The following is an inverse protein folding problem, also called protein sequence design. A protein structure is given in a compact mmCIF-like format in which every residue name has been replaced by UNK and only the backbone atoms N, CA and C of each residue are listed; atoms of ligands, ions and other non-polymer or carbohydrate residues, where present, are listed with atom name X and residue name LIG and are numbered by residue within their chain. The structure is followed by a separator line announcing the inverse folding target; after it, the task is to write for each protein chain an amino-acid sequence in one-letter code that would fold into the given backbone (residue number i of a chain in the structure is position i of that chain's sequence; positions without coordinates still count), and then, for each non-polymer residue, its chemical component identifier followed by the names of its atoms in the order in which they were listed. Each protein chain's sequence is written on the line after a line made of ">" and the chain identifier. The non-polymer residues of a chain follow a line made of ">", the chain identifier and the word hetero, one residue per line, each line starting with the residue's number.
data_IF_429805243364
#
_entry.id   IF_429805243364
#
_cell.length_a   1.000
_cell.length_b   1.000
_cell.length_c   1.000
_cell.angle_alpha   90.00
_cell.angle_beta   90.00
_cell.angle_gamma   90.00
#
_symmetry.space_group_name_H-M   'P 1'
#
loop_
_entity.id
_entity.type
_entity.pdbx_description
1 polymer ?
#
# COMPACT_ATOMS: atom_id res chain seq x y z
N UNK A 1 45.12 1.58 1.63
CA UNK A 1 44.26 1.05 2.32
C UNK A 1 42.94 2.11 2.53
N UNK A 2 41.75 1.68 2.74
CA UNK A 2 40.44 2.45 2.68
C UNK A 2 40.16 3.87 1.63
N UNK A 3 39.28 3.69 1.03
CA UNK A 3 38.01 4.04 0.65
C UNK A 3 37.06 3.64 -0.25
N UNK A 4 36.35 2.54 -0.15
CA UNK A 4 35.39 2.41 -1.00
C UNK A 4 33.72 2.61 0.07
N UNK A 5 32.77 2.99 -0.76
CA UNK A 5 31.47 2.90 -0.62
C UNK A 5 30.95 4.13 -0.34
N UNK A 6 30.81 5.04 -1.29
CA UNK A 6 29.72 6.13 -1.39
C UNK A 6 28.95 5.81 -2.73
N UNK A 7 28.40 4.52 -2.99
CA UNK A 7 27.66 4.56 -4.17
C UNK A 7 26.63 4.20 -4.43
N UNK A 8 26.23 3.26 -3.45
CA UNK A 8 24.63 2.43 -3.27
C UNK A 8 23.13 3.69 -2.66
N UNK A 9 23.67 4.93 -2.59
CA UNK A 9 22.36 5.77 -2.20
C UNK A 9 21.32 6.63 -3.99
N UNK A 10 22.86 6.36 -4.85
CA UNK A 10 22.58 7.31 -6.19
C UNK A 10 22.20 5.89 -7.25
N UNK A 11 22.42 4.48 -7.10
CA UNK A 11 21.48 3.79 -7.84
C UNK A 11 20.31 3.19 -7.58
N UNK A 12 19.51 3.80 -6.26
CA UNK A 12 18.29 3.48 -6.63
C UNK A 12 17.03 4.57 -6.75
N UNK A 13 17.75 5.60 -6.84
CA UNK A 13 17.68 6.99 -7.43
C UNK A 13 17.09 6.46 -9.16
N UNK A 14 18.27 5.65 -9.55
CA UNK A 14 17.94 5.47 -11.27
C UNK A 14 17.24 4.54 -11.50
N UNK A 15 16.37 3.42 -10.32
CA UNK A 15 15.71 2.50 -10.75
C UNK A 15 14.26 4.06 -11.01
N UNK A 16 14.30 4.71 -10.14
CA UNK A 16 13.04 5.70 -9.99
C UNK A 16 12.12 6.33 -11.52
N UNK A 17 13.47 6.60 -12.16
CA UNK A 17 13.53 7.63 -13.37
C UNK A 17 12.87 6.71 -14.84
N UNK A 18 13.01 5.33 -14.33
CA UNK A 18 12.69 4.06 -14.91
C UNK A 18 11.12 3.70 -15.17
N UNK A 19 10.52 4.32 -14.00
CA UNK A 19 8.90 4.49 -13.41
C UNK A 19 8.57 5.45 -14.46
N UNK A 20 9.33 6.46 -14.22
CA UNK A 20 8.06 7.73 -14.75
C UNK A 20 7.99 7.99 -16.49
N UNK A 21 8.51 6.73 -17.29
CA UNK A 21 8.15 6.50 -17.96
C UNK A 21 6.39 5.63 -18.80
N UNK A 22 6.06 5.30 -17.40
CA UNK A 22 4.72 4.36 -17.43
C UNK A 22 3.22 5.63 -17.14
N UNK A 23 3.15 6.13 -18.29
CA UNK A 23 1.73 7.00 -17.99
C UNK A 23 1.59 7.98 -17.35
N UNK A 24 1.45 9.43 -17.00
CA UNK A 24 0.62 9.67 -16.71
C UNK A 24 -0.58 10.01 -15.77
N UNK A 25 -0.88 9.28 -14.83
CA UNK A 25 -1.76 8.53 -13.66
C UNK A 25 -2.71 9.67 -13.56
N UNK A 26 -3.70 9.66 -13.74
CA UNK A 26 -5.03 10.85 -13.37
C UNK A 26 -4.54 11.32 -12.18
N UNK A 27 -4.47 12.88 -12.17
CA UNK A 27 -4.41 13.79 -11.08
C UNK A 27 -4.74 13.20 -9.58
N UNK A 28 -6.13 12.75 -9.42
CA UNK A 28 -6.58 12.39 -8.20
C UNK A 28 -6.30 10.76 -7.69
N UNK A 29 -5.61 10.08 -8.52
CA UNK A 29 -5.11 8.91 -8.20
C UNK A 29 -3.58 8.96 -7.96
N UNK A 30 -2.97 10.15 -8.11
CA UNK A 30 -1.64 10.25 -7.90
C UNK A 30 -1.81 10.98 -6.12
N UNK A 31 -2.94 11.34 -5.86
CA UNK A 31 -3.42 11.76 -4.32
C UNK A 31 -4.02 11.23 -3.19
N UNK A 32 -3.54 9.38 -3.27
CA UNK A 32 -3.93 9.09 -2.56
C UNK A 32 -3.08 9.27 -1.04
N UNK A 33 -3.84 8.78 0.21
CA UNK A 33 -2.85 8.41 1.39
C UNK A 33 -2.38 7.35 1.54
N UNK A 34 -1.03 7.92 1.77
CA UNK A 34 0.17 6.90 1.93
C UNK A 34 -0.53 5.18 3.17
N UNK A 35 -1.11 5.98 4.22
CA UNK A 35 -1.51 4.72 5.31
C UNK A 35 -2.65 4.05 4.85
N UNK A 36 -3.59 4.59 3.92
CA UNK A 36 -4.77 3.68 3.49
C UNK A 36 -4.53 2.98 2.34
N UNK A 37 -3.43 3.28 1.81
CA UNK A 37 -2.63 2.43 0.80
C UNK A 37 -2.02 0.84 1.27
N UNK A 38 -1.37 1.40 2.61
CA UNK A 38 -1.03 0.55 3.27
C UNK A 38 -1.59 -0.42 3.83
N UNK A 39 -3.08 -0.09 4.40
CA UNK A 39 -4.00 -0.54 4.69
C UNK A 39 -4.69 -1.65 3.87
N UNK A 40 -4.83 -1.02 2.62
CA UNK A 40 -5.68 -2.27 1.95
C UNK A 40 -4.79 -3.26 1.16
N UNK A 41 -3.27 -2.92 0.98
CA UNK A 41 -2.41 -3.81 0.65
C UNK A 41 -2.45 -4.72 1.42
N UNK A 42 -2.42 -4.46 2.81
CA UNK A 42 -2.62 -5.13 3.84
C UNK A 42 -4.19 -6.63 4.11
N UNK A 43 -5.34 -5.55 3.54
CA UNK A 43 -6.14 -6.27 3.47
C UNK A 43 -6.12 -7.79 2.32
N UNK A 44 -5.47 -7.50 1.37
CA UNK A 44 -5.41 -8.47 0.45
C UNK A 44 -4.80 -10.05 0.50
N UNK A 45 -3.82 -9.98 2.16
CA UNK A 45 -3.59 -11.39 2.82
C UNK A 45 -5.21 -12.51 3.02
N UNK A 46 -6.31 -11.59 3.47
CA UNK A 46 -7.46 -12.24 3.96
C UNK A 46 -8.80 -12.65 2.72
N UNK A 47 -8.10 -11.71 1.97
CA UNK A 47 -8.83 -11.74 0.16
C UNK A 47 -8.73 -12.84 -0.67
N UNK A 48 -9.76 -13.78 -1.44
CA UNK A 48 -10.00 -14.53 -2.47
C UNK A 48 -8.58 -14.12 -3.57
N UNK A 49 -7.71 -15.64 -3.89
CA UNK A 49 -6.72 -14.94 -5.06
C UNK A 49 -7.52 -14.54 -6.39
N UNK A 50 -7.10 -13.79 -7.01
CA UNK A 50 -7.30 -13.45 -8.02
C UNK A 50 -8.13 -11.90 -7.80
N UNK A 51 -8.33 -11.25 -6.50
CA UNK A 51 -8.74 -9.93 -6.19
C UNK A 51 -7.52 -9.28 -6.52
N UNK A 52 -8.32 -7.77 -7.47
CA UNK A 52 -7.16 -6.93 -7.89
C UNK A 52 -7.96 -5.38 -7.23
N UNK A 53 -6.64 -4.85 -7.42
CA UNK A 53 -7.00 -3.20 -6.69
C UNK A 53 -7.46 -2.76 -7.75
N UNK A 54 -8.73 -1.82 -7.35
CA UNK A 54 -9.18 -1.02 -8.46
C UNK A 54 -8.99 0.34 -7.41
N UNK A 55 -9.53 1.81 -8.11
CA UNK A 55 -9.54 3.48 -7.18
C UNK A 55 -10.86 3.58 -7.42
N UNK A 56 -11.01 4.00 -6.89
CA UNK A 56 -12.39 5.07 -6.65
C UNK A 56 -12.27 6.72 -5.99
N UNK A 57 -12.23 7.48 -6.57
CA UNK A 57 -11.76 8.84 -6.08
C UNK A 57 -10.80 8.77 -5.32
N UNK A 58 -10.42 9.39 -4.40
CA UNK A 58 -8.90 8.87 -2.80
C UNK A 58 -9.11 8.30 -2.88
N UNK A 59 -9.53 6.71 -3.23
CA UNK A 59 -9.35 5.33 -1.99
C UNK A 59 -9.50 4.25 -3.21
N UNK A 60 -7.96 3.81 -2.63
CA UNK A 60 -8.03 2.65 -2.93
C UNK A 60 -8.51 1.37 -2.76
N UNK A 61 -9.07 0.40 -3.38
CA UNK A 61 -9.86 -0.70 -3.17
C UNK A 61 -9.64 -2.13 -3.66
N UNK A 62 -10.17 -3.21 -2.90
CA UNK A 62 -10.28 -4.45 -3.52
C UNK A 62 -11.28 -4.94 -4.42
N UNK A 63 -11.22 -5.09 -5.35
CA UNK A 63 -11.89 -6.08 -6.12
C UNK A 63 -11.80 -7.38 -6.16
N UNK A 64 -12.62 -8.23 -5.25
CA UNK A 64 -12.92 -9.88 -5.63
C UNK A 64 -12.75 -10.46 -6.89
N UNK A 65 -12.53 -10.95 -7.05
CA UNK A 65 -13.02 -12.06 -8.50
C UNK A 65 -13.81 -12.41 -9.53
N UNK A 66 -13.93 -11.53 -10.14
CA UNK A 66 -15.15 -11.97 -10.99
C UNK A 66 -14.72 -12.51 -12.50
N UNK A 67 -15.74 -13.18 -13.18
CA UNK A 67 -15.57 -13.46 -14.80
C UNK A 67 -15.62 -11.96 -15.30
N UNK A 68 -16.32 -11.31 -15.02
CA UNK A 68 -16.76 -9.84 -15.70
C UNK A 68 -15.19 -8.90 -15.33
N UNK A 69 -14.58 -9.42 -14.21
CA UNK A 69 -13.43 -8.11 -13.88
C UNK A 69 -12.95 -7.34 -15.49
N UNK A 70 -12.53 -7.87 -16.27
CA UNK A 70 -12.03 -7.32 -17.35
C UNK A 70 -12.88 -6.46 -17.87
N UNK A 71 -13.98 -6.55 -18.39
CA UNK A 71 -15.12 -5.14 -18.61
C UNK A 71 -15.34 -4.51 -17.52
N UNK A 72 -15.71 -4.90 -16.35
CA UNK A 72 -15.84 -3.66 -15.63
C UNK A 72 -14.70 -3.24 -15.70
N UNK A 73 -13.44 -3.34 -15.73
CA UNK A 73 -11.96 -2.52 -15.14
C UNK A 73 -12.22 -1.28 -17.05
N UNK A 74 -12.37 -2.22 -17.72
CA UNK A 74 -12.63 -1.46 -19.06
C UNK A 74 -13.62 -0.54 -19.23
N UNK A 75 -14.99 -0.18 -18.48
CA UNK A 75 -15.66 0.18 -18.76
C UNK A 75 -15.55 1.76 -17.27
N UNK A 76 -14.93 1.22 -16.16
CA UNK A 76 -14.69 2.43 -15.63
C UNK A 76 -13.14 3.33 -15.96
N UNK A 77 -12.11 2.46 -17.06
CA UNK A 77 -11.24 3.07 -17.16
C UNK A 77 -10.30 2.77 -16.33
N UNK A 78 -10.24 1.80 -15.72
CA UNK A 78 -9.53 1.49 -15.15
C UNK A 78 -8.18 0.56 -15.21
N UNK A 79 -7.50 1.22 -15.50
CA UNK A 79 -5.93 0.47 -16.01
C UNK A 79 -4.97 -0.53 -15.06
N UNK A 80 -4.06 -0.91 -15.38
CA UNK A 80 -3.09 -2.19 -14.88
C UNK A 80 -1.57 -0.85 -14.21
N UNK A 81 -1.57 0.59 -15.27
CA UNK A 81 -0.44 1.32 -15.19
C UNK A 81 -1.24 2.03 -13.66
N UNK A 82 -2.49 2.51 -13.44
CA UNK A 82 -2.85 2.80 -12.89
C UNK A 82 -1.77 1.95 -11.34
N UNK A 83 -1.96 1.03 -10.92
CA UNK A 83 -0.92 0.54 -10.16
C UNK A 83 0.45 1.40 -9.82
N UNK A 84 0.68 2.14 -10.64
CA UNK A 84 2.31 2.67 -10.89
C UNK A 84 2.38 3.38 -9.23
N UNK A 85 1.25 4.34 -8.81
CA UNK A 85 1.10 4.65 -7.69
C UNK A 85 1.31 4.04 -6.21
N UNK A 86 1.21 2.71 -6.27
CA UNK A 86 1.91 2.41 -5.42
C UNK A 86 3.42 2.01 -4.65
N UNK A 87 4.05 2.16 -5.03
CA UNK A 87 5.66 2.40 -4.79
C UNK A 87 6.03 3.87 -4.85
N UNK A 88 5.17 4.67 -4.83
CA UNK A 88 5.20 6.14 -5.01
C UNK A 88 4.18 6.27 -3.10
N UNK A 89 3.37 6.13 -3.10
CA UNK A 89 2.84 5.45 -1.60
C UNK A 89 3.48 4.95 -0.83
N UNK A 90 4.17 4.26 -0.76
CA UNK A 90 5.03 2.87 -0.15
C UNK A 90 6.22 4.20 0.68
N UNK A 91 6.88 4.81 -0.53
CA UNK A 91 7.85 5.40 0.03
C UNK A 91 7.18 6.75 0.72
N UNK A 92 6.73 7.43 0.18
CA UNK A 92 5.73 8.24 1.22
C UNK A 92 5.24 8.48 2.59
N UNK A 93 5.13 6.92 2.81
CA UNK A 93 4.91 6.49 3.91
C UNK A 93 5.28 6.42 4.74
N UNK A 94 6.74 5.66 3.79
CA UNK A 94 8.37 5.27 4.82
C UNK A 94 8.89 6.33 5.39
N UNK A 95 8.77 7.86 4.10
CA UNK A 95 9.77 8.96 4.82
C UNK A 95 8.64 9.91 5.54
N UNK A 96 7.81 9.67 5.81
CA UNK A 96 6.93 10.02 6.65
C UNK A 96 6.17 9.63 8.18
N UNK A 97 6.26 8.29 8.36
CA UNK A 97 5.88 8.05 9.19
C UNK A 97 7.22 6.71 10.23
N UNK A 98 8.50 6.79 9.06
CA UNK A 98 9.56 6.34 9.63
C UNK A 98 9.22 4.77 10.99
N UNK A 99 8.96 3.93 9.71
CA UNK A 99 8.45 2.51 10.09
C UNK A 99 9.87 1.81 10.93
N UNK A 100 11.18 2.31 10.76
CA UNK A 100 12.29 1.78 11.01
C UNK A 100 12.72 1.62 12.33
N UNK A 101 11.65 3.39 12.81
CA UNK A 101 12.26 3.57 14.64
C UNK A 101 11.71 2.72 15.51
N UNK A 102 12.60 2.04 16.28
CA UNK A 102 12.09 1.24 17.30
C UNK A 102 11.20 -0.40 17.06
N UNK A 103 11.34 -1.38 17.89
CA UNK A 103 10.93 -2.95 17.41
C UNK A 103 9.39 -2.86 17.84
N UNK A 104 8.93 -1.94 18.50
CA UNK A 104 7.50 -1.36 18.81
C UNK A 104 6.31 -0.62 18.01
N UNK A 105 7.16 0.03 16.98
CA UNK A 105 6.98 0.56 15.85
C UNK A 105 5.20 0.67 14.84
N UNK A 106 4.24 1.11 15.49
CA UNK A 106 2.92 0.62 15.04
C UNK A 106 2.95 0.87 12.93
N UNK A 107 3.91 1.87 12.93
CA UNK A 107 3.92 1.91 11.42
C UNK A 107 4.15 0.65 10.90
N UNK A 108 4.98 -0.01 11.54
CA UNK A 108 6.31 -1.30 11.53
C UNK A 108 5.29 -2.35 10.79
N UNK A 109 4.60 -2.66 11.67
CA UNK A 109 3.70 -3.58 11.99
C UNK A 109 3.03 -3.32 10.66
N UNK A 110 2.20 -2.28 10.15
CA UNK A 110 1.75 -2.06 9.10
C UNK A 110 2.35 -2.48 8.00
N UNK A 111 3.56 -1.67 7.69
CA UNK A 111 4.26 -2.08 6.94
C UNK A 111 4.47 -3.47 6.62
N UNK A 112 4.83 -4.29 7.38
CA UNK A 112 4.87 -5.99 7.00
C UNK A 112 3.67 -6.39 6.89
N UNK A 113 2.26 -5.93 7.28
CA UNK A 113 1.05 -6.75 6.84
C UNK A 113 0.99 -6.40 5.48
N UNK A 114 1.17 -5.12 5.16
CA UNK A 114 1.37 -4.95 3.89
C UNK A 114 1.91 -5.61 2.92
N UNK A 115 3.34 -5.92 3.11
CA UNK A 115 3.90 -6.85 2.88
C UNK A 115 3.99 -8.00 2.55
N UNK A 116 2.88 -8.84 3.44
CA UNK A 116 2.52 -10.15 3.62
C UNK A 116 1.16 -9.88 2.44
N UNK A 117 0.38 -8.53 2.12
CA UNK A 117 -1.07 -8.43 1.11
C UNK A 117 -0.33 -8.48 0.02
N UNK A 118 0.94 -7.64 -0.44
CA UNK A 118 1.70 -7.60 -1.76
C UNK A 118 2.46 -9.01 -2.35
N UNK A 119 2.14 -10.22 -1.41
CA UNK A 119 2.69 -11.74 -1.77
C UNK A 119 1.55 -11.79 -2.41
N UNK A 120 0.27 -11.84 -2.05
CA UNK A 120 -1.33 -12.35 -2.36
C UNK A 120 -1.15 -11.41 -4.14
N UNK A 121 -1.02 -10.48 -3.75
CA UNK A 121 -1.05 -9.37 -4.96
C UNK A 121 -0.60 -10.18 -6.20
N UNK A 122 0.76 -10.56 -5.91
CA UNK A 122 2.06 -11.11 -6.65
C UNK A 122 1.64 -12.28 -7.04
N UNK A 123 0.71 -13.17 -6.34
CA UNK A 123 0.36 -14.66 -6.71
C UNK A 123 -0.59 -14.39 -7.64
N UNK A 124 -1.97 -13.61 -8.09
CA UNK A 124 -2.92 -13.24 -8.04
C UNK A 124 -2.41 -12.47 -9.56
N UNK A 125 -1.23 -11.75 -10.15
CA UNK A 125 -0.86 -11.29 -11.22
C UNK A 125 0.45 -12.42 -11.92
N UNK A 126 0.53 -13.31 -11.04
CA UNK A 126 1.32 -14.52 -11.83
C UNK A 126 0.20 -15.92 -12.58
N UNK A 127 -1.20 -16.04 -11.79
CA UNK A 127 -2.41 -16.71 -12.47
C UNK A 127 -2.91 -16.14 -13.61
N UNK A 128 -2.66 -14.58 -13.48
CA UNK A 128 -3.54 -13.67 -14.38
C UNK A 128 -2.89 -13.66 -15.79
N UNK A 129 -1.24 -14.43 -15.92
CA UNK A 129 -0.68 -13.74 -17.12
C UNK A 129 -0.21 -12.59 -17.20
N UNK A 130 -0.09 -11.36 -16.58
CA UNK A 130 -0.19 -10.01 -16.74
C UNK A 130 0.42 -9.37 -16.91
N UNK A 131 0.57 -7.66 -17.61
CA UNK A 131 1.68 -7.58 -18.09
C UNK A 131 2.35 -6.43 -17.14
N UNK A 132 1.45 -6.33 -15.69
CA UNK A 132 2.19 -5.73 -14.80
C UNK A 132 2.74 -7.18 -14.14
N UNK A 133 4.32 -6.65 -14.14
CA UNK A 133 5.05 -7.91 -13.76
C UNK A 133 5.34 -8.46 -12.47
N UNK A 134 4.95 -9.69 -12.04
CA UNK A 134 5.26 -10.31 -10.40
C UNK A 134 6.40 -9.58 -10.09
N UNK A 135 7.76 -9.34 -10.77
CA UNK A 135 8.56 -8.34 -10.59
C UNK A 135 9.06 -6.85 -10.03
N UNK A 136 7.78 -5.86 -10.76
CA UNK A 136 7.20 -5.19 -10.23
C UNK A 136 6.72 -5.12 -9.07
N UNK A 137 5.96 -6.00 -8.38
CA UNK A 137 5.36 -6.19 -7.00
C UNK A 137 6.41 -6.53 -6.00
N UNK A 138 7.29 -7.53 -6.77
CA UNK A 138 8.70 -8.17 -5.74
C UNK A 138 9.09 -7.45 -5.46
N UNK A 139 9.25 -6.12 -6.80
CA UNK A 139 10.54 -4.77 -6.21
C UNK A 139 10.29 -3.84 -4.67
N UNK A 140 8.50 -3.68 -4.69
CA UNK A 140 7.81 -2.83 -3.64
C UNK A 140 7.57 -3.62 -2.76
N UNK A 141 7.92 -4.71 -2.34
CA UNK A 141 7.82 -5.99 -1.42
C UNK A 141 9.43 -5.80 -0.70
N UNK A 142 10.46 -6.11 -1.77
CA UNK A 142 11.50 -5.54 -0.95
C UNK A 142 11.81 -4.14 -0.77
N UNK A 143 11.43 -3.12 -0.89
CA UNK A 143 11.34 -1.51 -0.88
C UNK A 143 10.88 -1.34 0.64
N UNK A 144 9.42 -2.17 1.16
CA UNK A 144 8.74 -2.17 2.28
C UNK A 144 9.75 -2.66 3.24
N UNK A 145 10.41 -3.73 3.23
CA UNK A 145 11.73 -4.55 3.57
C UNK A 145 12.79 -3.59 4.49
N UNK A 146 13.26 -3.17 3.39
CA UNK A 146 14.02 -2.20 3.36
C UNK A 146 14.03 -1.27 4.26
N UNK A 147 12.67 -0.16 4.27
CA UNK A 147 12.32 0.82 5.02
C UNK A 147 12.04 -0.06 6.35
N UNK A 148 11.28 -1.11 6.41
CA UNK A 148 11.28 -1.43 7.83
C UNK A 148 12.22 -2.17 8.25
N UNK A 149 13.54 -2.09 7.79
CA UNK A 149 14.77 -2.78 8.80
C UNK A 149 15.98 -1.48 8.63
N UNK A 150 15.76 -0.33 8.32
CA UNK A 150 16.80 0.77 8.32
C UNK A 150 17.16 1.14 9.24
N UNK A 151 17.86 0.56 10.10
CA UNK A 151 18.17 1.00 11.42
C UNK A 151 19.05 2.77 11.36
N UNK A 152 18.30 3.41 10.53
CA UNK A 152 19.24 4.72 10.51
C UNK A 152 19.07 6.14 11.58
N UNK A 153 19.91 6.79 11.61
CA UNK A 153 19.48 7.70 12.80
C UNK A 153 18.29 8.52 12.36
N UNK A 154 17.03 8.72 12.69
CA UNK A 154 15.82 9.59 12.53
C UNK A 154 16.03 10.62 11.36
N UNK A 155 15.48 10.22 10.54
CA UNK A 155 15.57 11.28 9.27
C UNK A 155 15.32 12.80 10.03
N UNK A 156 15.57 14.21 8.89
CA UNK A 156 15.45 15.33 9.49
C UNK A 156 13.66 14.94 9.19
N UNK A 157 12.46 15.53 10.13
CA UNK A 157 11.01 15.92 10.14
C UNK A 157 11.14 16.01 8.46
N UNK A 158 10.61 15.55 7.68
CA UNK A 158 10.36 16.15 6.07
C UNK A 158 9.46 17.48 6.47
N UNK A 159 10.44 18.54 5.18
CA UNK A 159 9.63 19.83 5.33
C UNK A 159 7.79 19.48 4.32
N UNK A 160 6.80 19.38 5.17
CA UNK A 160 5.38 19.29 4.52
C UNK A 160 4.95 20.81 4.13
N UNK A 161 4.55 20.70 3.19
CA UNK A 161 3.47 21.93 2.78
C UNK A 161 2.53 22.05 3.48
N UNK A 162 1.35 23.01 3.42
CA UNK A 162 0.07 22.68 4.46
C UNK A 162 -0.87 21.81 4.04
N UNK A 163 -0.84 21.20 2.75
CA UNK A 163 -1.58 20.15 2.23
C UNK A 163 -0.96 18.89 2.46
N UNK A 164 -0.22 18.90 2.49
CA UNK A 164 0.75 17.33 2.41
C UNK A 164 0.91 17.37 4.31
N UNK A 165 1.06 18.36 5.30
CA UNK A 165 0.48 18.12 6.68
C UNK A 165 -0.77 17.67 6.90
N UNK A 166 -1.45 18.41 6.39
CA UNK A 166 -2.78 17.67 6.42
C UNK A 166 -3.76 16.00 6.07
N UNK A 167 -2.46 15.71 5.07
CA UNK A 167 -2.56 14.43 4.56
C UNK A 167 -1.69 13.58 5.38
N UNK A 168 -0.86 14.17 5.91
CA UNK A 168 -0.09 13.20 7.15
C UNK A 168 -0.98 13.34 8.22
N UNK A 169 -1.44 14.16 9.04
CA UNK A 169 -2.49 14.20 9.90
C UNK A 169 -3.61 13.27 10.19
N UNK A 170 -3.80 13.12 8.77
CA UNK A 170 -4.99 12.33 8.38
C UNK A 170 -5.32 10.96 9.24
N UNK A 171 -4.63 10.48 9.61
CA UNK A 171 -4.70 9.08 10.49
C UNK A 171 -3.75 9.69 11.67
N UNK A 172 -4.66 9.02 13.12
CA UNK A 172 -3.81 9.19 14.15
C UNK A 172 -2.94 8.02 14.45
N UNK A 173 -2.33 8.22 15.53
CA UNK A 173 -1.80 7.21 16.01
C UNK A 173 -2.69 6.02 16.77
N UNK A 174 -3.82 6.46 17.01
CA UNK A 174 -4.43 5.76 17.81
C UNK A 174 -5.29 5.26 16.59
N UNK A 175 -5.90 5.73 15.42
CA UNK A 175 -6.73 4.95 14.55
C UNK A 175 -5.28 3.71 13.87
N UNK A 176 -4.32 4.27 13.57
CA UNK A 176 -3.36 3.25 12.81
C UNK A 176 -2.95 2.15 14.36
N UNK A 177 -3.14 2.09 15.28
CA UNK A 177 -3.41 0.89 16.35
C UNK A 177 -4.75 0.46 16.41
N UNK A 178 -5.72 1.07 16.02
CA UNK A 178 -6.76 0.10 15.76
C UNK A 178 -7.05 -0.83 14.36
N UNK A 179 -6.17 -0.08 13.02
CA UNK A 179 -5.59 -0.84 12.36
C UNK A 179 -5.01 -2.22 12.47
N UNK A 180 -4.28 -1.52 12.82
CA UNK A 180 -3.12 -3.09 13.46
C UNK A 180 -4.08 -4.07 14.47
N UNK A 181 -4.89 -3.65 15.29
CA UNK A 181 -5.72 -4.51 16.28
C UNK A 181 -6.29 -5.16 15.32
N UNK A 182 -7.30 -4.30 14.26
CA UNK A 182 -7.93 -5.02 13.41
C UNK A 182 -7.20 -6.07 12.90
N UNK A 183 -6.22 -5.98 11.86
CA UNK A 183 -5.46 -6.86 10.80
C UNK A 183 -5.12 -8.28 11.92
N UNK A 184 -4.73 -7.51 13.04
CA UNK A 184 -4.06 -9.09 14.34
C UNK A 184 -5.27 -9.53 14.90
N UNK A 185 -6.33 -9.78 14.75
CA UNK A 185 -7.97 -10.15 14.77
C UNK A 185 -8.19 -10.73 13.30
N UNK A 186 -7.78 -10.50 12.38
CA UNK A 186 -7.97 -11.09 11.18
C UNK A 186 -6.74 -12.11 10.68
N UNK A 187 -5.69 -11.90 11.30
CA UNK A 187 -4.70 -13.02 11.36
C UNK A 187 -5.15 -14.22 12.16
N UNK A 188 -5.36 -13.85 13.18
CA UNK A 188 -6.03 -14.89 14.70
C UNK A 188 -7.29 -15.64 14.08
N UNK A 189 -7.74 -14.79 13.12
CA UNK A 189 -9.18 -15.45 12.87
C UNK A 189 -9.08 -16.51 11.88
N UNK A 190 -8.42 -15.79 10.72
CA UNK A 190 -8.50 -16.63 9.68
C UNK A 190 -7.46 -17.99 9.34
N UNK A 191 -6.18 -17.46 10.45
CA UNK A 191 -5.44 -18.91 10.57
C UNK A 191 -4.49 -19.16 9.54
N UNK A 192 -4.17 -20.76 9.75
CA UNK A 192 -3.51 -21.19 8.51
C UNK A 192 -4.69 -21.26 7.18
N UNK A 193 -6.08 -20.91 7.29
CA UNK A 193 -6.88 -21.33 6.30
C UNK A 193 -6.95 -20.53 5.21
N UNK A 194 -6.90 -21.30 3.60
CA UNK A 194 -6.32 -20.00 2.82
C UNK A 194 -7.92 -19.89 2.48
N UNK A 195 -7.86 -18.17 2.72
CA UNK A 195 -8.84 -16.88 2.06
C UNK A 195 -9.80 -17.39 0.88
N UNK A 196 -9.05 -18.78 0.16
CA UNK A 196 -9.96 -19.16 -1.19
C UNK A 196 -10.98 -20.17 -0.74
N UNK A 197 -10.22 -21.01 0.11
CA UNK A 197 -11.32 -22.16 1.27
C UNK A 197 -12.88 -21.46 1.79
N UNK A 198 -12.11 -20.30 2.35
CA UNK A 198 -13.67 -19.96 3.61
C UNK A 198 -12.39 -18.53 4.12
N UNK A 199 -13.69 -17.44 3.96
CA UNK A 199 -12.99 -15.93 4.76
C UNK A 199 -13.42 -15.91 6.31
N UNK A 200 -13.21 -16.16 7.17
CA UNK A 200 -13.31 -16.41 8.40
C UNK A 200 -13.19 -14.99 9.29
N UNK A 201 -13.02 -14.10 8.70
CA UNK A 201 -12.52 -12.75 9.16
C UNK A 201 -13.68 -11.94 8.31
N UNK A 202 -14.26 -12.18 7.97
CA UNK A 202 -15.46 -11.31 6.39
C UNK A 202 -15.89 -9.73 7.48
N UNK A 203 -16.29 -10.21 8.79
CA UNK A 203 -17.09 -8.65 9.20
C UNK A 203 -15.56 -7.73 9.73
N UNK A 204 -14.49 -8.44 10.35
CA UNK A 204 -13.50 -7.32 10.30
C UNK A 204 -12.77 -6.81 9.12
N UNK A 205 -12.92 -7.60 7.90
CA UNK A 205 -12.77 -6.90 6.50
C UNK A 205 -13.53 -5.83 6.12
N UNK A 206 -14.77 -5.68 6.62
CA UNK A 206 -15.77 -5.19 6.12
C UNK A 206 -15.84 -3.91 7.06
N UNK A 207 -15.39 -4.04 8.46
CA UNK A 207 -14.73 -2.47 9.57
C UNK A 207 -13.98 -1.71 8.97
N UNK A 208 -12.80 -2.62 8.57
CA UNK A 208 -11.34 -2.09 8.05
C UNK A 208 -11.79 -1.11 6.59
N UNK A 209 -12.60 -1.70 5.94
CA UNK A 209 -12.68 -1.12 4.78
C UNK A 209 -13.93 0.13 5.18
N UNK A 210 -14.64 -0.22 5.82
CA UNK A 210 -15.44 1.12 6.27
C UNK A 210 -14.68 2.66 7.02
N UNK A 211 -13.92 1.97 7.43
CA UNK A 211 -12.62 2.95 7.91
C UNK A 211 -11.70 3.28 6.86
N UNK A 212 -11.60 3.22 5.91
CA UNK A 212 -10.95 3.31 4.28
C UNK A 212 -11.73 4.19 3.93
N UNK A 213 -13.05 4.16 3.70
CA UNK A 213 -13.98 4.98 2.70
C UNK A 213 -14.24 5.91 3.62
N UNK A 214 -14.20 6.07 5.11
CA UNK A 214 -14.13 7.26 6.01
C UNK A 214 -13.05 8.05 5.10
N UNK A 215 -11.83 7.73 5.48
CA UNK A 215 -11.07 8.56 5.11
C UNK A 215 -10.41 9.28 4.15
N UNK A 216 -10.60 8.15 3.19
CA UNK A 216 -11.19 8.88 1.29
C UNK A 216 -12.02 10.43 1.04
N UNK A 217 -13.17 9.97 2.33
CA UNK A 217 -13.81 11.59 2.49
C UNK A 217 -13.36 12.34 3.11
N UNK A 218 -12.76 12.11 3.72
CA UNK A 218 -11.73 13.46 4.70
C UNK A 218 -10.47 13.97 3.68
N UNK A 219 -9.98 12.57 3.27
CA UNK A 219 -9.49 12.94 2.23
C UNK A 219 -9.01 14.27 0.87
N UNK A 220 -10.60 13.56 0.43
CA UNK A 220 -11.57 14.86 -0.55
C UNK A 220 -11.62 16.34 0.01
N UNK A 221 -12.11 16.01 1.06
CA UNK A 221 -11.94 17.45 1.74
C UNK A 221 -10.61 18.26 1.79
N UNK A 222 -9.77 17.81 2.17
CA UNK A 222 -8.50 18.47 2.30
C UNK A 222 -8.31 18.80 1.12
N UNK A 223 -8.49 18.18 -0.22
CA UNK A 223 -7.77 18.36 -1.69
C UNK A 223 -9.20 19.83 -2.51
N UNK A 224 -10.12 19.58 -2.58
CA UNK A 224 -11.11 20.39 -2.69
C UNK A 224 -11.77 21.61 -1.52
N UNK A 225 -10.86 21.95 -0.54
CA UNK A 225 -11.34 23.10 0.15
C UNK A 225 -10.13 23.44 0.18
#
# INVERSE_FOLDING_TARGET
>A
MSLETKNGFVDSIGFFWRYSVLGQVDGIKSKLDPISVLAVLALLNYKKIGTLIGFKGYLMTTEAPSSVQGVVRCIFGESREDLAVIPTAIEKAATWFHPEIGEDNDYRELFMAAHKGLGKLQQTYREKQSNVTPAAISDWMKSILLYAQQKEQAPDEPELNQTAQKVHDLWTLTEIRQVNSLIAQMDERQGDVSPDIEVKCADKIEILELYLKQKAVELGSIYEG
#
